data_IF_561456880590
#
_entry.id   IF_561456880590
#
_cell.length_a   1.000
_cell.length_b   1.000
_cell.length_c   1.000
_cell.angle_alpha   90.00
_cell.angle_beta   90.00
_cell.angle_gamma   90.00
#
_symmetry.space_group_name_H-M   'P 1'
#
loop_
_entity.id
_entity.type
_entity.pdbx_description
1 polymer ?
#
# COMPACT_ATOMS: atom_id res chain seq x y z
N UNK A 1 -11.35 7.68 -7.63
CA UNK A 1 -12.12 7.62 -6.92
C UNK A 1 -12.38 7.79 -5.71
N UNK A 2 -11.31 7.75 -4.95
CA UNK A 2 -11.39 8.77 -3.39
C UNK A 2 -11.40 10.44 -3.20
N UNK A 3 -10.92 11.02 -4.24
CA UNK A 3 -10.86 13.08 -4.60
C UNK A 3 -12.76 12.83 -4.91
N UNK A 4 -13.34 12.57 -5.22
CA UNK A 4 -14.49 13.19 -5.86
C UNK A 4 -15.33 13.79 -4.55
N UNK A 5 -15.90 14.84 -5.01
CA UNK A 5 -16.86 15.58 -4.17
C UNK A 5 -17.73 14.84 -3.83
N UNK A 6 -18.39 14.74 -2.75
CA UNK A 6 -19.28 13.32 -2.08
C UNK A 6 -18.86 12.44 -1.88
N UNK A 7 -17.53 11.46 -2.43
CA UNK A 7 -17.24 10.46 -1.75
C UNK A 7 -17.30 10.28 -0.01
N UNK A 8 -18.21 9.16 0.10
CA UNK A 8 -18.01 9.18 1.67
C UNK A 8 -17.48 7.57 2.34
N UNK A 9 -16.84 7.33 1.29
CA UNK A 9 -16.08 5.41 1.57
C UNK A 9 -15.05 5.83 0.61
N UNK A 10 -13.93 5.11 1.20
CA UNK A 10 -12.74 4.71 0.47
C UNK A 10 -12.96 3.30 -0.18
N UNK A 11 -12.43 3.12 -1.54
CA UNK A 11 -12.59 1.67 -2.16
C UNK A 11 -11.26 1.06 -2.22
N UNK A 12 -11.14 -0.25 -2.33
CA UNK A 12 -9.60 -0.89 -2.88
C UNK A 12 -9.63 -1.53 -0.92
N UNK A 13 -8.11 -2.28 -1.57
CA UNK A 13 -7.55 -3.13 -0.22
C UNK A 13 -7.21 -2.08 1.09
N UNK A 14 -8.17 -1.52 2.05
CA UNK A 14 -8.06 -0.88 3.03
C UNK A 14 -6.43 -2.03 3.91
N UNK A 15 -6.31 -3.45 4.33
CA UNK A 15 -4.87 -3.89 4.50
C UNK A 15 -3.56 -3.38 3.74
N UNK A 16 -3.81 -3.27 2.57
CA UNK A 16 -2.80 -2.85 1.90
C UNK A 16 -2.55 -1.47 1.46
N UNK A 17 -3.41 -0.40 2.02
CA UNK A 17 -3.36 0.81 2.43
C UNK A 17 -2.29 0.96 3.56
N UNK A 18 -3.58 -0.06 5.12
CA UNK A 18 -3.03 0.91 6.03
C UNK A 18 -1.27 0.21 6.56
N UNK A 19 -0.73 -1.64 5.34
CA UNK A 19 0.58 -1.43 5.57
C UNK A 19 1.35 -0.74 4.44
N UNK A 20 0.98 -0.22 3.91
CA UNK A 20 1.93 0.64 3.48
C UNK A 20 2.07 1.83 4.30
N UNK A 21 0.84 2.89 4.96
CA UNK A 21 1.31 3.51 6.23
C UNK A 21 2.23 3.30 6.93
N UNK A 22 2.22 2.12 7.64
CA UNK A 22 3.05 1.43 8.52
C UNK A 22 4.78 1.56 8.05
N UNK A 23 4.55 1.34 6.64
CA UNK A 23 6.09 1.43 6.05
C UNK A 23 6.71 2.97 5.84
N UNK A 24 5.68 4.43 6.00
CA UNK A 24 6.24 5.48 5.07
C UNK A 24 5.96 6.15 6.48
N UNK A 25 5.04 6.02 7.77
CA UNK A 25 4.76 6.81 9.01
C UNK A 25 5.13 6.35 10.31
N UNK A 26 6.15 6.04 10.62
CA UNK A 26 6.64 5.90 11.91
C UNK A 26 6.02 6.05 12.98
N UNK A 27 5.14 7.00 13.20
CA UNK A 27 4.48 7.38 14.21
C UNK A 27 3.73 6.67 14.30
N UNK A 28 2.85 5.78 13.37
CA UNK A 28 1.82 4.99 13.40
C UNK A 28 1.96 3.67 13.07
N UNK A 29 3.55 2.98 13.59
CA UNK A 29 3.79 2.02 13.48
C UNK A 29 3.32 0.85 14.67
N UNK A 30 2.83 -0.12 14.00
CA UNK A 30 2.92 -0.92 15.63
C UNK A 30 3.64 -1.63 15.55
N UNK A 31 3.89 -2.75 16.73
CA UNK A 31 4.81 -3.51 17.07
C UNK A 31 4.97 -4.84 16.10
N UNK A 32 6.75 -4.67 15.65
CA UNK A 32 7.04 -5.56 14.55
C UNK A 32 7.20 -7.08 14.98
N UNK A 33 7.00 -7.95 14.60
CA UNK A 33 7.11 -8.61 14.34
C UNK A 33 8.40 -9.90 13.71
N UNK A 34 8.81 -10.43 14.06
CA UNK A 34 10.11 -10.80 13.21
C UNK A 34 9.77 -11.87 12.40
N UNK A 35 9.43 -12.17 10.85
CA UNK A 35 9.28 -12.66 10.09
C UNK A 35 10.27 -13.03 9.15
N UNK A 36 10.09 -14.45 8.66
CA UNK A 36 10.91 -15.78 7.62
C UNK A 36 11.06 -14.60 6.34
N UNK A 37 12.25 -14.77 5.75
CA UNK A 37 12.82 -13.93 4.90
C UNK A 37 12.13 -13.50 3.77
N UNK A 38 11.07 -14.84 3.20
CA UNK A 38 10.25 -14.98 2.63
C UNK A 38 8.48 -14.27 2.58
N UNK A 39 8.65 -14.05 4.00
CA UNK A 39 7.22 -14.15 4.32
C UNK A 39 6.88 -12.31 3.55
N UNK A 40 5.34 -12.15 3.24
CA UNK A 40 4.72 -10.70 2.93
C UNK A 40 5.15 -9.58 3.69
N UNK A 41 5.75 -8.27 3.14
CA UNK A 41 6.45 -7.73 4.37
C UNK A 41 5.27 -7.03 4.94
N UNK A 42 3.50 -7.29 4.74
CA UNK A 42 2.46 -6.77 5.11
C UNK A 42 2.31 -7.19 6.84
N UNK A 43 3.02 -8.46 6.35
CA UNK A 43 3.00 -9.23 7.96
C UNK A 43 3.54 -8.98 8.65
N UNK A 44 4.15 -7.99 9.15
CA UNK A 44 5.31 -8.01 9.68
C UNK A 44 4.92 -7.04 10.63
N UNK A 45 3.52 -6.22 10.91
CA UNK A 45 2.86 -5.54 12.07
C UNK A 45 1.80 -6.09 12.59
N UNK A 46 1.75 -6.18 13.68
CA UNK A 46 0.37 -6.22 14.90
C UNK A 46 -0.65 -5.22 14.58
N UNK A 47 -1.47 -5.58 13.72
CA UNK A 47 -2.44 -4.97 13.66
C UNK A 47 -3.40 -5.13 15.00
N UNK A 48 -3.30 -4.12 15.66
CA UNK A 48 -4.39 -3.84 17.24
C UNK A 48 -5.90 -3.49 16.49
N UNK A 49 -6.64 -3.97 16.58
CA UNK A 49 -8.25 -3.67 16.37
C UNK A 49 -8.76 -2.56 17.36
N UNK A 50 -9.35 -1.65 16.53
CA UNK A 50 -9.05 -0.23 17.56
C UNK A 50 -10.84 -1.07 18.67
N UNK A 51 -10.82 -1.07 19.56
CA UNK A 51 -12.27 -1.16 20.65
C UNK A 51 -12.77 0.03 19.92
N UNK A 52 -14.29 -0.71 19.41
CA UNK A 52 -15.39 0.08 18.86
C UNK A 52 -15.83 1.18 20.36
N UNK A 53 -16.50 2.58 19.18
CA UNK A 53 -17.10 3.39 20.51
C UNK A 53 -16.58 5.06 20.31
N UNK A 54 -16.99 5.17 21.41
CA UNK A 54 -16.27 6.91 21.97
C UNK A 54 -14.81 6.49 21.67
N UNK A 55 -13.98 5.97 22.06
CA UNK A 55 -12.62 5.56 22.02
C UNK A 55 -12.02 5.74 20.40
N UNK A 56 -12.83 5.13 19.92
CA UNK A 56 -12.37 5.34 18.36
C UNK A 56 -12.48 6.86 17.82
N UNK A 57 -13.17 7.71 17.92
CA UNK A 57 -13.67 9.29 17.77
C UNK A 57 -12.82 10.04 18.35
N UNK A 58 -12.18 9.68 19.67
CA UNK A 58 -10.88 9.98 20.20
C UNK A 58 -9.57 9.99 19.75
N UNK A 59 -9.56 8.86 19.55
CA UNK A 59 -8.62 8.35 18.79
C UNK A 59 -8.25 9.03 17.32
N UNK A 60 -9.46 8.99 16.44
CA UNK A 60 -9.41 9.66 15.23
C UNK A 60 -9.16 11.04 15.60
N UNK A 61 -9.33 11.43 16.71
CA UNK A 61 -9.36 13.06 16.47
C UNK A 61 -7.74 13.17 16.65
N UNK A 62 -6.94 12.50 17.90
CA UNK A 62 -5.53 12.39 17.96
C UNK A 62 -4.59 12.01 16.53
N UNK A 63 -5.12 10.90 15.59
CA UNK A 63 -4.21 10.68 14.38
C UNK A 63 -4.35 11.82 13.64
N UNK A 64 -5.55 12.93 13.57
CA UNK A 64 -5.53 13.78 12.48
C UNK A 64 -4.67 14.72 13.18
N UNK A 65 -5.25 14.45 14.05
CA UNK A 65 -3.26 16.11 14.79
C UNK A 65 -2.33 15.80 14.81
N UNK A 66 -2.14 14.48 14.88
CA UNK A 66 -0.47 13.91 14.66
C UNK A 66 0.36 13.78 12.94
N UNK A 67 -0.81 14.07 12.22
CA UNK A 67 -0.72 14.06 10.23
C UNK A 67 -1.06 15.27 9.87
N UNK A 68 -1.54 16.38 11.08
CA UNK A 68 -1.99 18.01 10.37
C UNK A 68 -0.39 18.42 11.24
N UNK A 69 0.43 17.79 12.17
CA UNK A 69 1.78 18.58 12.90
C UNK A 69 2.75 18.01 11.98
N UNK A 70 2.75 16.88 11.48
CA UNK A 70 3.32 16.34 10.76
C UNK A 70 4.66 16.85 9.47
N UNK A 71 5.55 16.87 9.75
CA UNK A 71 6.76 17.18 9.00
C UNK A 71 6.89 16.14 7.70
N UNK A 72 8.05 16.89 6.43
CA UNK A 72 8.83 15.97 5.46
C UNK A 72 9.64 15.53 5.93
N UNK A 73 10.26 15.61 7.17
CA UNK A 73 10.82 14.42 8.38
C UNK A 73 10.61 13.32 8.73
N UNK A 74 9.60 13.72 9.71
CA UNK A 74 8.84 12.38 10.43
C UNK A 74 8.21 10.98 9.47
N UNK A 75 8.92 11.19 7.85
CA UNK A 75 8.21 10.41 7.04
C UNK A 75 9.11 9.72 6.42
N UNK A 76 9.49 8.37 6.12
CA UNK A 76 10.32 7.33 5.89
C UNK A 76 10.09 7.53 4.37
N UNK A 77 10.92 7.86 3.39
CA UNK A 77 10.77 8.49 1.81
C UNK A 77 11.28 6.69 1.04
N UNK A 78 11.90 6.15 1.89
CA UNK A 78 12.53 5.05 1.52
C UNK A 78 12.56 4.04 2.28
N UNK A 79 11.40 3.20 2.45
CA UNK A 79 11.56 2.51 3.78
C UNK A 79 11.59 1.16 2.95
N UNK A 80 11.88 0.35 1.76
CA UNK A 80 12.38 -0.50 1.53
C UNK A 80 14.44 -0.30 0.93
N UNK A 81 14.91 0.77 1.97
CA UNK A 81 16.00 1.42 1.42
C UNK A 81 16.50 1.54 -0.07
N UNK A 82 17.68 1.99 -0.03
CA UNK A 82 18.46 2.81 -1.33
C UNK A 82 18.19 1.55 -2.77
N UNK A 83 18.04 0.40 -2.71
CA UNK A 83 18.43 -0.08 -3.18
C UNK A 83 17.23 -1.54 -3.53
N UNK A 84 16.15 -1.24 -3.49
CA UNK A 84 14.81 -1.64 -3.42
C UNK A 84 14.62 -2.72 -4.38
N UNK A 85 14.95 -1.91 -5.74
CA UNK A 85 14.62 -2.11 -7.03
C UNK A 85 15.26 -3.71 -7.08
N UNK A 86 16.80 -3.82 -6.27
CA UNK A 86 17.65 -5.23 -6.95
C UNK A 86 17.50 -5.66 -5.53
N UNK A 87 16.67 -5.45 -4.95
CA UNK A 87 16.55 -6.29 -3.46
C UNK A 87 15.60 -7.53 -4.13
N UNK A 88 14.61 -6.78 -4.08
CA UNK A 88 12.77 -7.55 -4.15
C UNK A 88 12.81 -7.05 -6.10
N UNK A 89 13.03 -8.03 -6.67
CA UNK A 89 12.80 -8.14 -8.36
C UNK A 89 11.52 -7.75 -8.49
N UNK A 90 10.63 -8.51 -7.55
CA UNK A 90 9.17 -8.45 -7.92
C UNK A 90 8.59 -7.35 -7.52
N UNK A 91 8.89 -6.34 -6.76
CA UNK A 91 8.97 -5.00 -7.29
C UNK A 91 8.78 -3.97 -8.74
N UNK A 92 9.84 -4.58 -9.25
CA UNK A 92 10.00 -4.14 -10.54
C UNK A 92 9.23 -4.54 -11.46
N UNK A 93 8.00 -5.40 -11.65
CA UNK A 93 7.05 -5.96 -12.01
C UNK A 93 6.39 -5.03 -12.87
N UNK A 94 6.29 -5.36 -13.92
CA UNK A 94 5.26 -4.46 -14.81
C UNK A 94 3.90 -5.06 -15.57
N UNK A 95 2.85 -4.97 -15.07
CA UNK A 95 1.78 -5.87 -15.93
C UNK A 95 0.30 -5.50 -14.88
N UNK A 96 -0.58 -6.37 -14.51
CA UNK A 96 -1.64 -6.49 -13.87
C UNK A 96 -1.34 -7.30 -13.06
N UNK A 97 -1.57 -6.21 -11.43
CA UNK A 97 -1.52 -7.70 -10.17
C UNK A 97 -2.64 -7.34 -10.22
N UNK A 98 -3.32 -8.72 -9.52
CA UNK A 98 -4.65 -9.28 -9.16
C UNK A 98 -4.47 -9.97 -7.88
N UNK A 99 -5.74 -9.00 -6.76
CA UNK A 99 -5.76 -9.57 -5.56
C UNK A 99 -7.27 -9.33 -5.13
N UNK A 100 -7.77 -10.66 -4.68
CA UNK A 100 -9.09 -10.38 -4.20
C UNK A 100 -10.03 -10.76 -5.62
N UNK A 101 -10.96 -9.45 -5.28
CA UNK A 101 -11.46 -8.89 -6.68
C UNK A 101 -11.04 -7.82 -7.17
N UNK A 102 -9.76 -6.98 -7.38
CA UNK A 102 -9.18 -6.28 -6.99
C UNK A 102 -8.06 -6.34 -8.44
N UNK A 103 -8.30 -5.83 -9.88
CA UNK A 103 -7.08 -5.76 -10.74
C UNK A 103 -6.97 -4.37 -10.80
N UNK A 104 -5.82 -4.21 -10.93
CA UNK A 104 -4.94 -3.02 -11.82
C UNK A 104 -3.40 -3.31 -12.13
N UNK A 105 -3.61 -2.30 -12.97
CA UNK A 105 -2.25 -1.98 -13.72
C UNK A 105 -0.94 -1.99 -13.16
N UNK A 106 -0.24 -2.54 -12.76
CA UNK A 106 1.19 -1.81 -12.16
C UNK A 106 2.06 -1.91 -13.12
N UNK A 107 2.91 -0.27 -12.92
CA UNK A 107 3.90 0.04 -13.35
C UNK A 107 4.46 0.51 -12.44
N UNK A 108 5.66 0.15 -12.30
CA UNK A 108 6.62 0.73 -11.02
C UNK A 108 7.89 1.91 -12.13
N UNK A 109 7.19 2.03 -13.41
CA UNK A 109 8.42 3.29 -13.61
C UNK A 109 7.03 4.54 -13.21
N UNK A 110 6.05 4.43 -12.56
CA UNK A 110 5.38 5.37 -11.45
C UNK A 110 5.70 6.02 -10.45
N UNK A 111 6.46 5.01 -9.52
CA UNK A 111 7.03 5.30 -8.14
C UNK A 111 8.01 4.82 -8.34
N UNK A 112 9.37 4.95 -9.08
CA UNK A 112 10.62 4.98 -8.84
C UNK A 112 11.60 5.40 -7.83
N UNK A 113 11.16 6.76 -7.32
CA UNK A 113 11.60 6.98 -5.96
C UNK A 113 11.74 6.37 -4.34
N UNK A 114 10.38 5.44 -4.58
CA UNK A 114 10.29 4.63 -3.28
C UNK A 114 11.81 3.43 -3.37
N UNK A 115 11.91 3.13 -4.87
CA UNK A 115 13.12 2.05 -4.97
C UNK A 115 14.37 3.31 -5.12
N UNK A 116 14.60 4.06 -4.46
CA UNK A 116 15.60 4.63 -4.91
C UNK A 116 15.74 5.35 -6.34
N UNK A 117 15.07 5.13 -7.25
CA UNK A 117 15.52 5.54 -8.71
C UNK A 117 15.01 7.26 -8.96
N UNK A 118 15.59 7.28 -9.91
CA UNK A 118 15.23 8.64 -10.42
C UNK A 118 13.87 8.62 -11.42
N UNK A 119 12.83 8.93 -10.89
CA UNK A 119 11.47 9.49 -11.43
C UNK A 119 11.37 9.87 -13.10
N UNK A 120 11.02 9.31 -13.98
CA UNK A 120 11.02 9.93 -15.25
C UNK A 120 9.03 9.85 -15.50
N UNK A 121 8.86 10.51 -16.25
CA UNK A 121 7.89 10.78 -17.05
C UNK A 121 7.18 9.43 -17.46
N UNK A 122 6.40 8.95 -16.94
CA UNK A 122 5.55 7.25 -16.69
C UNK A 122 4.69 7.39 -17.94
N UNK A 123 4.58 6.13 -18.44
CA UNK A 123 3.82 5.95 -19.64
C UNK A 123 2.57 5.36 -19.39
N UNK A 124 1.74 5.53 -20.37
CA UNK A 124 -0.30 5.04 -20.11
C UNK A 124 0.23 3.72 -19.52
N UNK A 125 -0.85 3.52 -18.46
CA UNK A 125 -0.51 2.26 -17.95
C UNK A 125 -2.04 1.52 -18.44
N UNK A 126 -1.36 0.04 -18.30
CA UNK A 126 -2.54 -0.96 -18.87
C UNK A 126 -3.93 -0.74 -18.12
N UNK A 127 -4.75 -0.82 -18.61
CA UNK A 127 -6.20 -0.40 -17.59
C UNK A 127 -6.99 -2.00 -18.28
N UNK A 128 -6.53 -2.97 -16.81
CA UNK A 128 -7.16 -4.14 -17.55
C UNK A 128 -9.02 -3.98 -17.48
N UNK A 129 -9.53 -4.16 -18.38
CA UNK A 129 -11.37 -4.55 -18.67
C UNK A 129 -11.92 -4.99 -17.57
N UNK A 130 -11.57 -6.36 -17.40
CA UNK A 130 -12.60 -7.23 -16.92
C UNK A 130 -11.60 -8.21 -16.31
N UNK A 131 -11.49 -8.61 -14.87
CA UNK A 131 -10.36 -9.77 -14.48
C UNK A 131 -11.49 -10.39 -13.52
N UNK A 132 -11.72 -11.95 -13.58
CA UNK A 132 -12.20 -12.73 -13.23
C UNK A 132 -11.08 -14.39 -12.40
N UNK A 133 -11.81 -14.68 -11.47
CA UNK A 133 -10.86 -15.98 -10.99
C UNK A 133 -11.76 -16.64 -10.63
N UNK A 134 -11.56 -17.90 -11.96
CA UNK A 134 -12.66 -18.81 -11.32
C UNK A 134 -12.44 -19.68 -10.18
N UNK A 135 -13.83 -20.02 -9.54
CA UNK A 135 -13.48 -20.69 -7.79
C UNK A 135 -12.43 -22.33 -8.30
N UNK A 136 -12.86 -22.76 -9.98
CA UNK A 136 -11.64 -23.81 -10.39
C UNK A 136 -10.32 -24.00 -10.19
N UNK A 137 -9.62 -22.35 -10.32
CA UNK A 137 -8.38 -22.35 -10.97
C UNK A 137 -7.86 -21.12 -9.51
N UNK A 138 -6.29 -21.63 -9.55
CA UNK A 138 -5.71 -20.40 -8.47
C UNK A 138 -5.16 -19.10 -9.61
N UNK A 139 -5.70 -19.44 -10.75
CA UNK A 139 -4.60 -17.61 -11.82
C UNK A 139 -6.06 -17.05 -11.90
N UNK A 140 -5.95 -15.79 -12.40
CA UNK A 140 -6.66 -15.14 -12.95
C UNK A 140 -6.87 -14.80 -14.34
N UNK A 141 -8.11 -14.46 -14.71
CA UNK A 141 -7.97 -14.23 -16.46
C UNK A 141 -8.38 -12.48 -16.19
N UNK A 142 -7.47 -12.23 -17.35
CA UNK A 142 -7.40 -10.45 -17.30
C UNK A 142 -7.62 -10.47 -19.16
N UNK A 143 -8.77 -9.64 -19.27
CA UNK A 143 -9.24 -8.99 -20.51
C UNK A 143 -8.65 -7.48 -21.01
#
# INVERSE_FOLDING_TARGET
MATRVGSKSICGCLTLLQAWMYEYFPLFRPSQILQAPDAPRASSWVCHRFAGGDDARQCLVGYRQILDEMSGEDVSWTPYGRDAGTKVLRSLYTGVICFADIAEGYDPARFRRQFGYRQTIPRTMMVPKDVYRPASCSAYIVF
#
